data_IF_125850012723
#
_entry.id   IF_125850012723
#
_cell.length_a   1.000
_cell.length_b   1.000
_cell.length_c   1.000
_cell.angle_alpha   90.00
_cell.angle_beta   90.00
_cell.angle_gamma   90.00
#
_symmetry.space_group_name_H-M   'P 1'
#
loop_
_entity.id
_entity.type
_entity.pdbx_description
1 polymer ?
#
# COMPACT_ATOMS: atom_id res chain seq x y z
N UNK A 1 -5.51 15.14 -9.01
CA UNK A 1 -7.31 14.68 -8.25
C UNK A 1 -6.82 13.93 -7.25
N UNK A 2 -7.46 14.29 -5.81
CA UNK A 2 -6.99 13.32 -4.84
C UNK A 2 -6.97 11.46 -5.00
N UNK A 3 -6.02 10.77 -4.86
CA UNK A 3 -6.94 9.24 -5.00
C UNK A 3 -7.82 9.09 -3.63
N UNK A 4 -8.79 9.09 -4.15
CA UNK A 4 -10.25 8.96 -3.02
C UNK A 4 -10.74 7.44 -3.53
N UNK A 5 -9.98 6.17 -2.90
CA UNK A 5 -10.35 4.97 -3.25
C UNK A 5 -9.04 4.15 -2.53
N UNK A 6 -9.48 4.08 -0.98
CA UNK A 6 -9.13 2.78 0.34
C UNK A 6 -9.93 2.94 1.44
N UNK A 7 -10.36 1.99 1.75
CA UNK A 7 -11.11 1.82 3.17
C UNK A 7 -10.04 1.86 4.22
N UNK A 8 -10.26 2.55 5.10
CA UNK A 8 -9.33 2.90 6.03
C UNK A 8 -7.99 2.48 6.82
N UNK A 9 -8.11 1.32 6.09
CA UNK A 9 -6.94 0.05 7.10
C UNK A 9 -5.56 0.25 7.57
N UNK A 10 -4.92 1.48 6.72
CA UNK A 10 -3.89 2.07 6.85
C UNK A 10 -4.10 3.40 7.06
N UNK A 11 -5.01 4.20 7.48
CA UNK A 11 -5.34 5.02 8.05
C UNK A 11 -4.78 5.49 9.43
N UNK A 12 -3.88 6.37 9.42
CA UNK A 12 -2.66 7.09 10.46
C UNK A 12 -1.53 6.00 10.49
N UNK A 13 -1.54 4.95 9.80
CA UNK A 13 -0.26 4.01 9.48
C UNK A 13 0.46 4.00 8.81
N UNK A 14 0.00 4.83 7.55
CA UNK A 14 0.93 4.66 5.88
C UNK A 14 1.60 5.85 6.42
N UNK A 15 2.94 5.81 6.00
CA UNK A 15 3.64 6.84 5.64
C UNK A 15 4.27 6.77 4.51
N UNK A 16 4.81 7.73 3.48
CA UNK A 16 5.21 8.00 2.46
C UNK A 16 6.53 8.65 2.71
N UNK A 17 7.13 8.35 2.11
CA UNK A 17 8.75 9.23 2.00
C UNK A 17 9.35 9.32 0.24
N UNK A 18 9.48 10.54 0.71
CA UNK A 18 9.80 11.52 -0.81
C UNK A 18 10.68 10.51 -1.51
N UNK A 19 11.36 9.41 -1.59
CA UNK A 19 12.02 8.66 -2.35
C UNK A 19 10.98 7.56 -3.28
N UNK A 20 9.62 7.55 -2.72
CA UNK A 20 8.76 6.47 -3.44
C UNK A 20 8.42 5.42 -2.79
N UNK A 21 8.89 5.58 -1.48
CA UNK A 21 8.50 4.48 -0.59
C UNK A 21 7.50 4.38 0.60
N UNK A 22 6.75 2.98 0.46
CA UNK A 22 5.43 3.78 0.99
C UNK A 22 5.75 2.77 2.46
N UNK A 23 5.57 3.02 3.62
CA UNK A 23 5.60 1.90 4.86
C UNK A 23 4.50 1.75 5.68
N UNK A 24 4.25 0.77 5.86
CA UNK A 24 3.00 1.11 6.84
C UNK A 24 3.97 0.55 7.88
N UNK A 25 2.94 1.14 9.18
CA UNK A 25 3.81 0.97 10.56
C UNK A 25 2.29 -0.03 11.82
N UNK A 26 3.47 -0.07 12.63
CA UNK A 26 1.92 -0.83 13.16
C UNK A 26 1.57 -2.20 12.90
N UNK A 27 2.61 -3.04 11.99
CA UNK A 27 1.52 -4.26 11.54
C UNK A 27 1.70 -4.93 12.85
N UNK A 28 0.02 -6.16 12.24
CA UNK A 28 -1.19 -6.86 13.04
C UNK A 28 -0.83 -8.77 12.19
N UNK A 29 -1.21 -9.13 13.18
CA UNK A 29 -1.51 -10.80 12.04
C UNK A 29 -2.66 -10.45 11.07
N UNK A 30 -3.41 -9.65 11.47
CA UNK A 30 -4.86 -8.70 10.80
C UNK A 30 -4.25 -8.39 9.59
N UNK A 31 -3.14 -7.84 9.70
CA UNK A 31 -3.20 -6.50 8.39
C UNK A 31 -2.29 -8.04 7.23
N UNK A 32 -2.19 -9.14 7.72
CA UNK A 32 -2.25 -10.39 6.76
C UNK A 32 -3.12 -9.89 5.66
N UNK A 33 -2.66 -10.84 4.19
CA UNK A 33 -3.53 -11.03 3.13
C UNK A 33 -2.93 -11.13 2.25
N UNK A 34 -3.53 -10.78 0.79
CA UNK A 34 -3.32 -10.09 -1.25
C UNK A 34 -3.54 -8.67 -0.65
N UNK A 35 -2.46 -8.52 -1.27
CA UNK A 35 -2.21 -6.80 -1.27
C UNK A 35 -1.75 -6.72 -2.95
N UNK A 36 -2.43 -5.49 -3.30
CA UNK A 36 -2.40 -5.30 -4.74
C UNK A 36 -1.71 -3.76 -4.44
N UNK A 37 -0.35 -3.39 -5.58
CA UNK A 37 0.49 -2.64 -5.36
C UNK A 37 0.26 -2.26 -7.25
N UNK A 38 -0.41 -0.81 -7.21
CA UNK A 38 -0.64 -0.04 -8.96
C UNK A 38 0.10 1.29 -8.42
N UNK A 39 1.08 0.80 -9.76
CA UNK A 39 2.24 2.38 -9.54
C UNK A 39 1.58 2.64 -10.78
N UNK A 40 1.08 3.89 -11.09
CA UNK A 40 0.62 4.68 -12.42
C UNK A 40 1.53 5.86 -12.89
N UNK A 41 2.10 6.07 -13.72
CA UNK A 41 2.84 7.34 -14.70
C UNK A 41 1.96 7.56 -15.59
N UNK A 42 2.69 8.52 -16.14
CA UNK A 42 1.98 9.39 -17.11
C UNK A 42 2.60 8.62 -19.21
N UNK A 43 3.25 7.17 -18.37
CA UNK A 43 4.22 6.89 -19.46
C UNK A 43 3.71 4.90 -19.35
N UNK A 44 3.53 4.75 -18.59
CA UNK A 44 3.67 3.24 -17.74
C UNK A 44 2.46 3.32 -16.63
N UNK A 45 1.82 1.90 -16.53
CA UNK A 45 1.18 0.74 -15.00
C UNK A 45 1.63 0.03 -15.00
N UNK A 46 1.83 -0.04 -13.38
CA UNK A 46 2.85 -1.77 -13.00
C UNK A 46 1.83 -2.05 -11.90
N UNK A 47 1.16 -3.27 -12.17
CA UNK A 47 0.67 -4.04 -11.34
C UNK A 47 1.04 -4.76 -10.80
N UNK A 48 1.13 -5.08 -9.13
CA UNK A 48 1.99 -6.39 -8.75
C UNK A 48 0.99 -6.54 -7.52
N UNK A 49 0.74 -8.07 -7.47
CA UNK A 49 0.39 -8.71 -6.51
C UNK A 49 1.02 -9.67 -5.30
N UNK A 50 0.90 -9.25 -4.39
CA UNK A 50 2.07 -9.81 -3.22
C UNK A 50 1.08 -10.24 -2.02
N UNK A 51 1.32 -11.70 -1.77
CA UNK A 51 1.37 -12.01 -0.31
C UNK A 51 1.38 -12.00 0.83
N UNK A 52 1.50 -11.39 1.79
CA UNK A 52 1.66 -10.92 3.47
C UNK A 52 1.15 -11.93 4.29
N UNK A 53 2.41 -12.43 5.07
CA UNK A 53 1.78 -13.16 5.68
C UNK A 53 2.43 -12.34 7.35
N UNK A 54 2.05 -12.13 8.58
CA UNK A 54 2.75 -11.83 9.35
C UNK A 54 2.78 -12.67 10.48
N UNK A 55 3.63 -13.29 11.23
CA UNK A 55 3.69 -14.25 12.30
C UNK A 55 4.05 -13.54 13.51
#
# INVERSE_FOLDING_TARGET
EQCKGGDGRFKHRLEVIETGSLTITNIRTTDSGLYNLQINSSRFSIMRTFSVNVT
#
